data_IF_207240357804
#
_entry.id   IF_207240357804
#
_cell.length_a   1.000
_cell.length_b   1.000
_cell.length_c   1.000
_cell.angle_alpha   90.00
_cell.angle_beta   90.00
_cell.angle_gamma   90.00
#
_symmetry.space_group_name_H-M   'P 1'
#
loop_
_entity.id
_entity.type
_entity.pdbx_description
1 polymer ?
#
# COMPACT_ATOMS: atom_id res chain seq x y z
N UNK A 1 14.48 -58.85 -34.63
CA UNK A 1 14.27 -57.90 -33.47
C UNK A 1 15.09 -56.97 -32.60
N UNK A 2 15.49 -56.04 -33.92
CA UNK A 2 15.88 -54.75 -33.26
C UNK A 2 15.61 -53.49 -34.04
N UNK A 3 14.51 -53.00 -34.31
CA UNK A 3 13.84 -52.11 -35.06
C UNK A 3 12.70 -51.61 -34.20
N UNK A 4 12.45 -52.00 -33.47
CA UNK A 4 11.55 -51.43 -32.12
C UNK A 4 11.61 -50.53 -31.24
N UNK A 5 12.83 -50.44 -30.70
CA UNK A 5 13.64 -50.05 -30.00
C UNK A 5 13.99 -48.47 -30.08
N UNK A 6 14.74 -48.21 -31.07
CA UNK A 6 15.07 -46.57 -31.49
C UNK A 6 14.12 -45.26 -31.45
N UNK A 7 12.55 -46.00 -31.92
CA UNK A 7 11.48 -45.09 -32.50
C UNK A 7 10.60 -45.09 -31.31
N UNK A 8 10.24 -45.53 -30.32
CA UNK A 8 9.64 -45.86 -29.21
C UNK A 8 10.58 -44.75 -27.55
N UNK A 9 12.20 -45.01 -27.73
CA UNK A 9 12.96 -44.28 -27.32
C UNK A 9 12.81 -42.77 -27.60
N UNK A 10 12.90 -42.76 -28.57
CA UNK A 10 12.68 -41.53 -28.92
C UNK A 10 11.66 -40.72 -28.94
N UNK A 11 10.07 -41.48 -29.12
CA UNK A 11 9.10 -40.48 -28.44
C UNK A 11 9.43 -40.04 -27.05
N UNK A 12 9.87 -41.21 -25.97
CA UNK A 12 9.85 -40.89 -24.31
C UNK A 12 11.03 -40.11 -24.33
N UNK A 13 11.98 -40.19 -25.45
CA UNK A 13 12.77 -38.84 -24.88
C UNK A 13 12.03 -36.96 -25.98
N UNK A 14 11.37 -37.72 -26.13
CA UNK A 14 10.50 -36.61 -27.03
C UNK A 14 9.50 -35.96 -26.23
N UNK A 15 8.85 -36.91 -25.88
CA UNK A 15 7.90 -36.23 -24.52
C UNK A 15 8.65 -35.73 -22.93
N UNK A 16 9.96 -36.47 -22.88
CA UNK A 16 10.37 -35.69 -21.67
C UNK A 16 11.55 -34.45 -21.98
N UNK A 17 11.46 -34.07 -23.28
CA UNK A 17 11.62 -33.16 -23.67
C UNK A 17 10.73 -31.66 -23.57
N UNK A 18 9.63 -32.28 -24.21
CA UNK A 18 8.21 -31.44 -24.31
C UNK A 18 7.66 -31.22 -22.68
N UNK A 19 8.19 -32.22 -21.93
CA UNK A 19 8.16 -31.77 -20.27
C UNK A 19 9.93 -30.45 -20.21
N UNK A 20 9.18 -29.34 -21.18
CA UNK A 20 9.84 -28.39 -20.60
C UNK A 20 8.97 -27.82 -19.63
N UNK A 21 9.59 -27.11 -18.24
CA UNK A 21 9.38 -26.83 -17.16
C UNK A 21 7.92 -25.49 -17.55
N UNK A 22 6.66 -26.21 -18.35
CA UNK A 22 6.14 -25.13 -18.30
C UNK A 22 5.13 -24.62 -17.40
N UNK A 23 5.26 -23.03 -16.97
CA UNK A 23 4.49 -22.44 -16.02
C UNK A 23 3.21 -22.66 -15.43
N UNK A 24 2.77 -23.51 -14.53
CA UNK A 24 1.93 -23.99 -14.57
C UNK A 24 0.08 -23.68 -14.74
N UNK A 25 0.72 -22.15 -14.25
CA UNK A 25 -0.45 -21.24 -14.83
C UNK A 25 -0.47 -20.64 -15.97
N UNK A 26 0.19 -21.06 -16.74
CA UNK A 26 0.07 -19.99 -18.35
C UNK A 26 -0.92 -20.83 -19.15
N UNK A 27 -1.76 -22.09 -19.30
CA UNK A 27 -2.60 -22.80 -19.72
C UNK A 27 -3.92 -21.73 -19.25
N UNK A 28 -3.86 -21.73 -17.69
CA UNK A 28 -5.21 -20.90 -17.54
C UNK A 28 -5.32 -19.48 -17.72
N UNK A 29 -4.06 -19.34 -16.99
CA UNK A 29 -3.95 -17.61 -17.71
C UNK A 29 -4.22 -17.41 -19.39
N UNK A 30 -3.82 -18.43 -20.09
CA UNK A 30 -3.81 -17.98 -21.83
C UNK A 30 -5.51 -18.18 -21.91
N UNK A 31 -6.42 -18.92 -21.35
CA UNK A 31 -8.19 -19.34 -21.48
C UNK A 31 -8.95 -17.59 -20.44
N UNK A 32 -8.09 -17.40 -19.73
CA UNK A 32 -8.35 -16.00 -18.93
C UNK A 32 -8.31 -14.92 -20.04
N UNK A 33 -7.51 -14.65 -20.50
CA UNK A 33 -6.95 -13.63 -21.62
C UNK A 33 -8.23 -13.75 -22.77
N UNK A 34 -8.24 -15.22 -23.48
CA UNK A 34 -9.40 -15.03 -24.48
C UNK A 34 -10.39 -14.32 -23.92
N UNK A 35 -10.88 -15.30 -22.94
CA UNK A 35 -12.07 -14.75 -22.12
C UNK A 35 -12.55 -13.51 -21.80
N UNK A 36 -11.60 -13.02 -21.64
CA UNK A 36 -11.58 -11.32 -21.41
C UNK A 36 -11.85 -10.26 -22.57
N UNK A 37 -11.20 -11.25 -24.02
CA UNK A 37 -11.23 -10.30 -25.35
C UNK A 37 -13.20 -10.81 -26.05
N UNK A 38 -13.35 -12.30 -25.45
CA UNK A 38 -14.68 -12.72 -25.82
C UNK A 38 -16.20 -11.96 -24.96
N UNK A 39 -15.88 -11.76 -23.57
CA UNK A 39 -16.72 -11.09 -22.52
C UNK A 39 -17.02 -9.32 -23.71
N UNK A 40 -15.95 -8.75 -23.96
CA UNK A 40 -16.39 -7.60 -24.41
C UNK A 40 -17.42 -7.75 -25.91
N UNK A 41 -17.87 -8.62 -26.45
CA UNK A 41 -18.91 -9.15 -27.32
C UNK A 41 -20.01 -10.11 -26.71
N UNK A 42 -19.61 -10.93 -25.76
CA UNK A 42 -20.71 -11.82 -25.03
C UNK A 42 -20.56 -11.80 -23.31
N UNK A 43 -21.28 -10.44 -22.66
CA UNK A 43 -21.24 -10.32 -21.58
C UNK A 43 -21.07 -11.53 -20.61
N UNK A 44 -22.39 -12.47 -20.76
CA UNK A 44 -22.39 -13.79 -19.91
C UNK A 44 -21.46 -15.07 -20.28
N UNK A 45 -19.80 -14.78 -21.30
CA UNK A 45 -19.29 -15.84 -21.05
C UNK A 45 -18.20 -16.18 -20.58
N UNK A 46 -18.58 -16.01 -18.80
CA UNK A 46 -17.88 -16.27 -17.83
C UNK A 46 -19.21 -16.51 -16.57
N UNK A 47 -19.70 -17.33 -16.73
CA UNK A 47 -20.62 -17.58 -15.45
C UNK A 47 -19.82 -18.28 -14.58
N UNK A 48 -20.72 -18.72 -13.03
CA UNK A 48 -19.96 -19.11 -11.93
C UNK A 48 -19.74 -20.91 -12.73
N UNK A 49 -19.90 -21.99 -13.28
CA UNK A 49 -19.32 -22.93 -13.57
C UNK A 49 -18.27 -22.95 -14.01
N UNK A 50 -17.61 -21.87 -14.77
CA UNK A 50 -17.08 -21.90 -15.82
C UNK A 50 -15.36 -20.89 -14.46
N UNK A 51 -16.37 -20.53 -13.54
CA UNK A 51 -15.33 -19.72 -12.54
C UNK A 51 -15.52 -20.67 -11.39
N UNK A 52 -15.67 -21.96 -11.14
CA UNK A 52 -15.15 -22.98 -10.37
C UNK A 52 -14.76 -23.41 -10.89
N UNK A 53 -14.78 -24.29 -12.29
CA UNK A 53 -13.84 -24.91 -12.95
C UNK A 53 -12.19 -24.32 -13.18
N UNK A 54 -12.19 -22.70 -13.52
CA UNK A 54 -10.72 -22.38 -13.63
C UNK A 54 -10.19 -22.30 -12.06
N UNK A 55 -10.93 -21.82 -10.75
CA UNK A 55 -10.14 -21.37 -9.99
C UNK A 55 -9.94 -22.95 -9.05
N UNK A 56 -10.62 -24.12 -9.07
CA UNK A 56 -10.30 -25.57 -8.64
C UNK A 56 -9.19 -26.03 -9.28
N UNK A 57 -9.14 -25.71 -10.98
CA UNK A 57 -7.94 -26.10 -11.34
C UNK A 57 -6.32 -25.44 -10.59
N UNK A 58 -6.99 -23.80 -10.21
CA UNK A 58 -5.54 -23.28 -9.61
C UNK A 58 -5.41 -23.41 -8.24
N UNK A 59 -6.43 -23.50 -7.35
CA UNK A 59 -6.45 -24.29 -6.26
C UNK A 59 -5.57 -26.06 -5.97
N UNK A 60 -5.59 -26.44 -6.91
CA UNK A 60 -5.29 -27.95 -7.28
C UNK A 60 -3.58 -27.77 -7.93
N UNK A 61 -3.13 -26.76 -8.49
CA UNK A 61 -1.82 -26.08 -8.56
C UNK A 61 -0.95 -25.76 -7.27
N UNK A 62 -2.31 -24.98 -6.49
CA UNK A 62 -1.56 -24.53 -4.93
C UNK A 62 -1.53 -25.60 -3.47
N UNK A 63 -1.94 -27.21 -3.88
CA UNK A 63 -2.56 -28.13 -3.17
C UNK A 63 -3.18 -27.39 -2.14
N UNK A 64 -4.29 -26.89 -2.30
CA UNK A 64 -5.29 -26.30 -1.68
C UNK A 64 -6.28 -27.22 -1.53
N UNK A 65 -5.90 -28.07 -0.12
CA UNK A 65 -7.54 -29.25 -0.16
C UNK A 65 -8.97 -28.59 -0.15
N UNK A 66 -10.24 -29.12 -0.92
CA UNK A 66 -11.29 -28.70 -1.11
C UNK A 66 -12.12 -28.56 -0.09
N UNK A 67 -11.66 -28.75 0.95
CA UNK A 67 -12.66 -28.31 2.21
C UNK A 67 -11.99 -26.90 2.75
N UNK A 68 -11.24 -26.32 1.93
CA UNK A 68 -10.23 -24.85 2.75
C UNK A 68 -10.44 -24.00 1.66
N UNK A 69 -11.09 -24.27 0.86
CA UNK A 69 -11.11 -23.33 -0.83
C UNK A 69 -11.82 -22.04 -0.10
N UNK A 70 -11.66 -21.35 0.38
CA UNK A 70 -12.39 -19.96 0.66
C UNK A 70 -10.96 -19.10 0.26
N UNK A 71 -12.11 -17.85 0.04
CA UNK A 71 -10.99 -16.51 -0.12
C UNK A 71 -10.05 -16.25 0.95
N UNK A 72 -10.08 -16.14 1.82
CA UNK A 72 -8.98 -15.84 2.92
C UNK A 72 -8.09 -17.01 2.42
N UNK A 73 -8.32 -17.78 2.63
CA UNK A 73 -6.71 -19.15 2.34
C UNK A 73 -6.64 -19.10 1.23
N UNK A 74 -7.21 -18.65 0.35
CA UNK A 74 -6.61 -18.65 -1.22
C UNK A 74 -5.68 -17.39 -0.93
N UNK A 75 -6.06 -16.12 -0.34
CA UNK A 75 -5.18 -15.37 -0.20
C UNK A 75 -3.92 -15.20 0.33
N UNK A 76 -3.42 -16.40 1.14
CA UNK A 76 -2.05 -16.14 1.77
C UNK A 76 -1.53 -17.51 0.97
N UNK A 77 -1.73 -17.35 -0.17
CA UNK A 77 -0.32 -17.86 -1.24
C UNK A 77 0.55 -16.84 -1.42
N UNK A 78 1.91 -17.32 -1.50
CA UNK A 78 2.72 -16.44 -2.26
C UNK A 78 3.18 -16.71 -3.26
N UNK A 79 2.68 -17.06 -4.25
CA UNK A 79 2.72 -17.23 -5.75
C UNK A 79 2.13 -15.97 -6.78
N UNK A 80 2.98 -15.14 -6.89
CA UNK A 80 1.72 -13.80 -8.05
C UNK A 80 1.37 -14.38 -8.63
N UNK A 81 1.87 -15.52 -9.87
CA UNK A 81 1.09 -15.44 -10.93
C UNK A 81 -0.29 -16.20 -11.24
N UNK A 82 -0.60 -17.10 -9.49
CA UNK A 82 -1.70 -17.54 -8.95
C UNK A 82 -2.74 -16.39 -8.79
N UNK A 83 -1.86 -15.23 -7.67
CA UNK A 83 -2.52 -13.86 -7.92
C UNK A 83 -3.57 -13.39 -8.85
N UNK A 84 -2.62 -13.17 -9.83
CA UNK A 84 -2.71 -12.81 -11.16
C UNK A 84 -3.97 -13.56 -11.79
N UNK A 85 -3.81 -14.67 -11.91
CA UNK A 85 -5.21 -15.62 -12.56
C UNK A 85 -6.24 -15.61 -11.64
N UNK A 86 -6.33 -15.16 -10.42
CA UNK A 86 -7.64 -15.64 -9.20
C UNK A 86 -7.91 -13.77 -9.30
N UNK A 87 -6.82 -12.37 -9.69
CA UNK A 87 -7.42 -11.32 -9.46
C UNK A 87 -8.50 -11.12 -11.39
N UNK A 88 -8.16 -12.09 -12.43
CA UNK A 88 -8.95 -12.00 -13.64
C UNK A 88 -9.62 -12.80 -13.66
N UNK A 89 -9.73 -13.78 -12.77
CA UNK A 89 -11.28 -14.79 -13.11
C UNK A 89 -11.97 -13.95 -12.14
N UNK A 90 -11.76 -13.06 -10.75
CA UNK A 90 -12.86 -12.62 -9.93
C UNK A 90 -13.25 -11.07 -10.75
N UNK A 91 -12.79 -10.66 -11.79
CA UNK A 91 -12.85 -9.57 -12.58
C UNK A 91 -13.64 -10.29 -13.56
N UNK A 92 -13.80 -11.23 -14.36
CA UNK A 92 -14.59 -11.97 -15.35
C UNK A 92 -15.91 -11.90 -15.01
N UNK A 93 -15.76 -12.52 -13.73
CA UNK A 93 -17.29 -13.02 -12.76
C UNK A 93 -18.02 -11.80 -12.40
N UNK A 94 -17.39 -10.53 -12.09
CA UNK A 94 -17.91 -9.52 -11.68
C UNK A 94 -17.32 -9.12 -10.63
N UNK A 95 -16.83 -9.87 -9.94
CA UNK A 95 -16.70 -9.53 -8.46
C UNK A 95 -15.25 -8.99 -8.09
N UNK A 96 -15.90 -7.64 -8.24
CA UNK A 96 -14.51 -6.50 -8.61
C UNK A 96 -13.57 -6.65 -6.61
N UNK A 97 -14.58 -6.61 -5.63
CA UNK A 97 -13.64 -6.94 -4.66
C UNK A 97 -13.06 -7.74 -4.44
N UNK A 98 -12.74 -8.94 -4.49
CA UNK A 98 -12.27 -10.15 -4.54
C UNK A 98 -11.57 -9.77 -5.50
N UNK A 99 -11.63 -9.65 -6.79
CA UNK A 99 -10.40 -9.50 -7.94
C UNK A 99 -9.74 -8.08 -7.67
N UNK A 100 -9.65 -7.09 -6.53
CA UNK A 100 -8.87 -6.47 -6.26
C UNK A 100 -8.20 -6.70 -4.94
N UNK A 101 -8.77 -7.81 -3.98
CA UNK A 101 -7.51 -7.94 -3.42
C UNK A 101 -6.54 -9.15 -3.31
N UNK A 102 -7.12 -10.20 -4.68
CA UNK A 102 -5.99 -10.74 -5.44
C UNK A 102 -4.97 -10.10 -6.36
N UNK A 103 -5.60 -9.06 -6.79
CA UNK A 103 -4.52 -8.13 -7.82
C UNK A 103 -3.88 -7.36 -6.65
N UNK A 104 -3.96 -6.82 -5.64
CA UNK A 104 -3.38 -6.03 -4.87
C UNK A 104 -1.90 -6.96 -4.03
N UNK A 105 -2.68 -8.54 -3.52
CA UNK A 105 -1.36 -9.34 -3.60
C UNK A 105 -0.33 -9.44 -4.42
N UNK A 106 -0.91 -9.97 -5.28
CA UNK A 106 0.15 -9.99 -6.73
C UNK A 106 0.84 -8.63 -6.95
N UNK A 107 0.71 -7.27 -7.13
CA UNK A 107 1.41 -6.14 -6.71
C UNK A 107 2.41 -6.79 -5.41
N UNK A 108 2.10 -6.42 -4.13
CA UNK A 108 3.18 -6.84 -3.03
C UNK A 108 3.78 -7.56 -3.47
N UNK A 109 3.39 -9.19 -3.77
CA UNK A 109 4.54 -10.24 -4.34
C UNK A 109 5.46 -9.96 -5.23
N UNK A 110 4.96 -9.13 -6.13
CA UNK A 110 5.95 -8.83 -7.20
C UNK A 110 7.02 -7.77 -6.65
N UNK A 111 6.46 -6.84 -5.51
CA UNK A 111 7.91 -5.89 -5.15
C UNK A 111 9.23 -6.48 -4.54
N UNK A 112 8.82 -8.02 -4.46
CA UNK A 112 10.14 -8.87 -3.46
C UNK A 112 10.54 -9.85 -4.81
N UNK A 113 9.82 -10.03 -6.08
CA UNK A 113 10.08 -10.44 -7.22
C UNK A 113 11.54 -10.24 -8.05
N UNK A 114 12.01 -10.73 -8.69
CA UNK A 114 13.08 -9.83 -9.86
C UNK A 114 11.98 -10.93 -11.20
N UNK A 115 12.36 -9.49 -11.57
CA UNK A 115 11.66 -9.53 -13.11
C UNK A 115 11.65 -10.40 -13.98
N UNK A 116 13.18 -10.93 -13.90
CA UNK A 116 13.52 -11.77 -15.09
C UNK A 116 13.21 -13.62 -14.49
N UNK A 117 11.98 -13.72 -13.14
CA UNK A 117 11.41 -14.72 -12.36
C UNK A 117 10.15 -15.08 -13.00
N UNK A 118 9.31 -13.99 -13.65
CA UNK A 118 7.97 -13.83 -13.51
C UNK A 118 7.94 -14.20 -15.10
N UNK A 119 7.14 -15.35 -15.50
CA UNK A 119 6.73 -15.39 -17.46
C UNK A 119 5.60 -14.05 -18.08
N UNK A 120 6.42 -13.67 -19.19
CA UNK A 120 6.15 -12.38 -19.71
C UNK A 120 4.69 -12.44 -19.58
N UNK A 121 3.53 -13.17 -19.63
CA UNK A 121 2.33 -12.53 -19.42
C UNK A 121 1.82 -12.47 -18.21
N UNK A 122 2.04 -12.69 -16.99
CA UNK A 122 1.71 -11.79 -15.72
C UNK A 122 2.93 -11.16 -15.43
N UNK A 123 3.96 -10.77 -16.33
CA UNK A 123 4.51 -9.30 -15.92
C UNK A 123 3.07 -8.04 -16.59
N UNK A 124 2.40 -8.52 -17.36
CA UNK A 124 1.23 -7.23 -17.72
C UNK A 124 0.18 -7.19 -16.43
N UNK A 125 0.20 -6.12 -16.20
CA UNK A 125 -0.78 -5.35 -15.77
C UNK A 125 -1.93 -5.57 -15.96
N UNK A 126 -2.94 -5.83 -15.24
CA UNK A 126 -4.64 -5.80 -15.28
C UNK A 126 -4.87 -4.62 -15.34
N UNK A 127 -5.46 -3.61 -16.59
CA UNK A 127 -5.41 -2.05 -16.28
C UNK A 127 -6.34 -2.06 -15.63
N UNK A 128 -7.78 -2.52 -16.06
CA UNK A 128 -9.32 -2.05 -15.30
C UNK A 128 -8.72 -1.92 -13.75
N UNK A 129 -8.24 -3.25 -13.10
CA UNK A 129 -7.41 -3.10 -11.67
C UNK A 129 -6.28 -2.22 -11.43
N UNK A 130 -5.29 -1.72 -11.80
CA UNK A 130 -4.75 -0.58 -11.86
C UNK A 130 -5.47 0.60 -11.67
N UNK A 131 -6.11 1.28 -12.72
CA UNK A 131 -6.98 2.09 -12.16
C UNK A 131 -7.98 1.96 -11.00
N UNK A 132 -8.14 0.47 -10.80
CA UNK A 132 -9.23 0.44 -9.35
C UNK A 132 -8.09 0.95 -8.00
N UNK A 133 -6.66 -0.15 -8.21
CA UNK A 133 -5.85 0.57 -7.34
C UNK A 133 -5.33 1.84 -6.67
N UNK A 134 -4.92 2.60 -7.99
CA UNK A 134 -4.80 4.05 -8.19
C UNK A 134 -6.13 4.81 -7.22
N UNK A 135 -7.27 4.60 -7.81
CA UNK A 135 -8.40 4.97 -7.65
C UNK A 135 -8.36 4.82 -5.72
N UNK A 136 -8.07 3.37 -5.16
CA UNK A 136 -7.94 2.92 -4.00
C UNK A 136 -6.92 3.78 -2.87
N UNK A 137 -5.64 3.79 -3.64
CA UNK A 137 -4.42 4.77 -3.26
C UNK A 137 -4.81 6.14 -2.80
N UNK A 138 -5.78 6.91 -3.69
CA UNK A 138 -5.94 8.35 -3.61
C UNK A 138 -7.08 8.16 -2.00
N UNK A 139 -7.90 7.70 -2.82
CA UNK A 139 -9.00 7.56 -1.18
C UNK A 139 -8.59 7.64 -0.45
N UNK A 140 -7.39 6.25 0.25
CA UNK A 140 -6.99 6.31 1.40
C UNK A 140 -5.87 7.07 2.06
N UNK A 141 -5.55 7.99 0.80
CA UNK A 141 -4.24 9.13 1.60
C UNK A 141 -4.81 10.13 1.90
N UNK A 142 -6.61 10.56 0.97
CA UNK A 142 -7.35 11.56 1.84
C UNK A 142 -7.90 10.83 2.50
N UNK A 143 -8.11 10.04 3.42
CA UNK A 143 -8.30 9.76 4.63
C UNK A 143 -7.53 9.64 5.85
N UNK A 144 -5.92 9.09 5.34
CA UNK A 144 -4.98 9.50 6.24
C UNK A 144 -4.83 10.97 6.36
N UNK A 145 -4.85 11.60 5.15
CA UNK A 145 -4.50 13.10 5.58
C UNK A 145 -5.53 13.91 6.48
N UNK A 146 -6.42 13.22 5.87
CA UNK A 146 -8.19 13.91 7.37
C UNK A 146 -7.92 13.26 8.42
N UNK A 147 -7.28 12.38 9.04
CA UNK A 147 -6.99 12.03 9.82
C UNK A 147 -5.88 12.53 10.79
N UNK A 148 -4.67 12.87 10.18
CA UNK A 148 -3.59 13.54 10.61
C UNK A 148 -4.36 15.14 10.24
N UNK A 149 -4.70 16.12 10.20
CA UNK A 149 -5.18 17.22 9.86
C UNK A 149 -5.94 17.56 11.05
N UNK A 150 -7.28 16.90 10.87
CA UNK A 150 -8.76 16.59 12.01
C UNK A 150 -7.35 16.69 13.57
N UNK A 151 -6.52 15.55 13.80
CA UNK A 151 -5.83 15.77 15.01
C UNK A 151 -4.44 17.09 14.92
N UNK A 152 -3.88 17.64 14.57
CA UNK A 152 -3.23 18.52 14.59
C UNK A 152 -4.41 19.71 14.79
N UNK A 153 -5.30 20.10 13.95
CA UNK A 153 -6.69 21.30 14.28
C UNK A 153 -6.97 21.38 15.46
N UNK A 154 -7.17 19.99 15.99
CA UNK A 154 -8.54 20.32 16.96
C UNK A 154 -7.69 20.36 18.43
N UNK A 155 -6.66 19.97 18.30
CA UNK A 155 -5.47 19.69 19.38
C UNK A 155 -5.88 18.28 20.03
N UNK A 156 -7.09 17.61 19.51
CA UNK A 156 -7.69 16.35 19.71
C UNK A 156 -6.13 15.17 19.98
N UNK A 157 -5.84 14.50 21.11
CA UNK A 157 -5.04 13.15 21.07
C UNK A 157 -5.73 11.88 20.39
N UNK A 158 -5.35 11.28 19.66
CA UNK A 158 -5.58 10.39 19.04
C UNK A 158 -5.44 8.99 19.84
N UNK A 159 -6.93 8.76 20.30
CA UNK A 159 -6.86 7.56 21.54
C UNK A 159 -6.44 6.12 21.07
N UNK A 160 -5.98 5.17 21.80
CA UNK A 160 -5.37 4.34 21.14
C UNK A 160 -6.33 3.27 19.88
N UNK A 161 -7.57 3.52 19.86
CA UNK A 161 -8.13 3.03 18.90
C UNK A 161 -7.78 4.00 17.11
N UNK A 162 -7.62 5.07 17.29
CA UNK A 162 -8.00 5.91 16.25
C UNK A 162 -6.06 5.68 15.83
N UNK A 163 -5.02 5.63 16.80
CA UNK A 163 -3.81 4.82 16.62
C UNK A 163 -3.91 3.56 15.49
N UNK A 164 -4.58 3.15 16.27
CA UNK A 164 -3.76 1.85 15.35
C UNK A 164 -4.76 1.81 13.88
N UNK A 165 -6.36 2.32 14.22
CA UNK A 165 -6.44 2.64 12.75
C UNK A 165 -6.01 3.56 11.83
N UNK A 166 -5.14 4.48 12.06
CA UNK A 166 -4.06 4.83 11.60
C UNK A 166 -2.69 4.37 11.22
N UNK A 167 -2.55 3.34 12.34
CA UNK A 167 -0.90 2.45 11.90
C UNK A 167 -1.56 1.50 10.76
N UNK A 168 -2.73 1.09 10.48
CA UNK A 168 -3.82 0.14 9.59
C UNK A 168 -3.47 0.79 8.69
N UNK A 169 -4.27 2.87 8.14
CA UNK A 169 -4.04 2.63 7.21
C UNK A 169 -2.74 2.91 6.46
N UNK A 170 -1.87 3.41 7.22
CA UNK A 170 -0.24 4.43 7.08
C UNK A 170 0.31 2.49 6.13
N UNK A 171 0.00 1.49 6.66
CA UNK A 171 0.62 -0.21 6.49
C UNK A 171 0.05 -0.48 5.13
N UNK A 172 -1.25 0.24 4.64
CA UNK A 172 -1.83 -0.45 4.18
C UNK A 172 -1.55 0.46 2.14
N UNK A 173 -1.36 1.43 2.75
CA UNK A 173 -1.33 2.75 2.00
C UNK A 173 0.68 2.62 1.24
N UNK A 174 1.45 2.16 2.24
CA UNK A 174 2.52 1.87 2.01
C UNK A 174 2.65 0.84 1.49
N UNK A 175 2.33 -0.52 2.28
CA UNK A 175 2.27 -1.60 1.16
C UNK A 175 2.90 -2.40 -0.29
N UNK A 176 2.35 -1.11 -1.41
CA UNK A 176 2.65 -1.08 -2.15
C UNK A 176 4.20 -0.46 -3.05
N UNK A 177 4.63 -0.23 -1.99
CA UNK A 177 6.20 0.63 -1.55
C UNK A 177 7.01 -0.43 -1.56
N UNK A 178 7.87 -0.63 -2.34
CA UNK A 178 9.08 -1.37 -1.98
C UNK A 178 10.04 -1.30 -0.84
N UNK A 179 10.40 -0.15 -0.81
CA UNK A 179 11.13 0.25 0.47
C UNK A 179 10.55 0.88 1.94
N UNK A 180 8.93 0.05 2.34
CA UNK A 180 7.62 0.39 3.07
C UNK A 180 8.49 -0.55 4.27
N UNK A 181 8.64 -0.43 5.63
CA UNK A 181 8.46 -0.99 6.64
C UNK A 181 7.72 -1.03 7.87
N UNK A 182 6.95 -2.22 7.76
CA UNK A 182 5.67 -2.57 8.72
C UNK A 182 5.80 -1.68 9.93
N UNK A 183 4.63 -1.17 9.99
CA UNK A 183 4.52 -0.60 11.15
C UNK A 183 3.50 -1.64 11.88
N UNK A 184 3.93 -1.55 13.40
CA UNK A 184 3.73 -2.05 14.00
C UNK A 184 1.85 -1.61 14.87
N UNK A 185 1.21 -2.43 14.67
CA UNK A 185 -0.59 -2.10 15.46
C UNK A 185 -0.33 -2.18 16.82
N UNK A 186 0.02 -1.25 17.79
CA UNK A 186 0.43 -1.52 18.71
C UNK A 186 -0.83 -0.41 19.76
N UNK A 187 -0.78 1.31 19.30
CA UNK A 187 -1.77 2.01 19.23
C UNK A 187 -0.62 2.86 19.82
N UNK A 188 0.65 3.23 19.88
CA UNK A 188 1.18 4.08 19.94
C UNK A 188 2.32 4.73 19.14
N UNK A 189 2.12 5.96 19.17
CA UNK A 189 2.95 6.67 18.18
C UNK A 189 4.24 6.93 18.84
N UNK A 190 5.11 6.08 18.43
CA UNK A 190 6.43 5.75 18.62
C UNK A 190 7.45 6.55 17.26
N UNK A 191 9.04 6.52 17.26
CA UNK A 191 9.81 6.85 15.96
C UNK A 191 9.10 6.53 15.00
N UNK A 192 8.89 5.19 14.83
CA UNK A 192 8.08 5.13 13.45
C UNK A 192 7.11 5.04 13.09
N UNK A 193 5.76 5.45 13.69
CA UNK A 193 4.69 5.67 12.87
C UNK A 193 5.03 7.37 12.81
N UNK A 194 5.50 7.98 13.60
CA UNK A 194 6.48 9.18 13.28
C UNK A 194 6.94 9.73 12.10
N UNK A 195 8.03 9.15 11.76
CA UNK A 195 8.49 8.66 10.48
C UNK A 195 7.39 8.26 9.00
N UNK A 196 6.85 8.10 9.19
CA UNK A 196 5.87 7.15 8.33
C UNK A 196 4.81 8.39 8.11
N UNK A 197 4.52 8.90 9.12
CA UNK A 197 3.47 10.10 8.99
C UNK A 197 4.09 11.61 8.13
N UNK A 198 5.21 11.32 8.66
CA UNK A 198 6.36 12.49 7.88
C UNK A 198 6.38 12.45 6.48
N UNK A 199 6.84 11.29 6.36
CA UNK A 199 6.94 10.17 4.70
C UNK A 199 5.87 10.39 4.16
N UNK A 200 4.58 10.50 4.72
CA UNK A 200 3.41 10.45 4.00
C UNK A 200 3.32 12.29 3.59
N UNK A 201 3.36 12.91 4.81
CA UNK A 201 2.89 14.39 4.48
C UNK A 201 4.02 15.08 3.06
N UNK A 202 5.17 14.80 3.62
CA UNK A 202 6.12 15.21 2.52
C UNK A 202 6.35 14.44 1.28
N UNK A 203 6.07 13.46 0.60
CA UNK A 203 6.00 12.70 -0.29
C UNK A 203 4.87 12.04 -0.97
N UNK A 204 3.81 12.22 -0.65
CA UNK A 204 2.36 11.37 -1.37
C UNK A 204 1.84 12.31 -2.32
N UNK A 205 2.06 11.71 -3.72
CA UNK A 205 1.73 12.34 -4.88
C UNK A 205 0.12 12.80 -5.14
N UNK A 206 -1.03 12.75 -4.16
CA UNK A 206 -2.09 12.36 -4.09
C UNK A 206 -2.72 13.39 -3.22
N UNK A 207 -2.09 14.07 -2.72
CA UNK A 207 -1.86 15.60 -1.63
C UNK A 207 -0.83 17.00 -1.86
N UNK A 208 -1.71 17.70 -2.37
CA UNK A 208 -0.93 19.07 -3.33
C UNK A 208 -0.48 19.79 -1.74
N UNK A 209 0.95 20.03 -1.94
CA UNK A 209 1.05 20.50 -0.43
C UNK A 209 1.62 22.33 -1.34
N UNK A 210 0.81 23.38 -0.95
CA UNK A 210 1.50 24.59 -1.42
C UNK A 210 2.79 24.66 -0.93
N UNK A 211 3.58 24.54 0.26
CA UNK A 211 4.39 24.58 0.70
C UNK A 211 5.82 24.66 0.33
N UNK A 212 5.60 23.31 -0.67
CA UNK A 212 7.06 23.36 -1.09
C UNK A 212 7.86 23.38 -2.81
N UNK A 213 6.95 24.55 -2.87
CA UNK A 213 7.54 25.45 -4.24
C UNK A 213 8.43 26.14 -4.06
N UNK A 214 8.86 26.71 -2.81
CA UNK A 214 10.23 27.96 -3.07
C UNK A 214 11.82 27.03 -2.39
N UNK A 215 12.12 26.11 -2.75
CA UNK A 215 13.04 25.51 -2.05
C UNK A 215 14.23 24.63 -3.01
N UNK A 216 13.48 24.38 -4.07
CA UNK A 216 14.44 23.56 -5.20
C UNK A 216 14.38 23.81 -6.52
N UNK A 217 14.29 25.13 -6.81
CA UNK A 217 14.87 25.58 -8.24
C UNK A 217 16.34 25.76 -8.41
N UNK A 218 16.76 24.74 -8.66
CA UNK A 218 18.37 24.77 -8.63
C UNK A 218 18.93 23.37 -8.96
N UNK A 219 18.92 22.85 -10.65
CA UNK A 219 19.96 21.73 -10.76
C UNK A 219 19.48 20.13 -10.40
N UNK A 220 19.13 19.79 -11.77
CA UNK A 220 19.76 19.04 -12.56
C UNK A 220 19.02 18.06 -13.72
N UNK A 221 19.77 17.64 -14.98
CA UNK A 221 18.53 17.77 -16.42
C UNK A 221 18.09 16.37 -16.15
N UNK A 222 17.56 16.72 -18.03
CA UNK A 222 16.59 16.12 -18.58
C UNK A 222 17.19 14.33 -18.90
N UNK A 223 16.31 13.33 -18.05
CA UNK A 223 15.84 12.21 -18.85
C UNK A 223 14.78 11.19 -18.26
N UNK A 224 14.16 11.26 -19.71
CA UNK A 224 12.14 10.58 -18.80
C UNK A 224 12.46 9.06 -19.07
N UNK A 225 11.32 8.60 -19.09
CA UNK A 225 10.07 8.88 -19.73
C UNK A 225 8.62 8.15 -18.54
N UNK A 226 7.88 9.28 -18.89
CA UNK A 226 6.17 9.02 -18.60
C UNK A 226 5.75 9.44 -17.08
N UNK A 227 5.57 10.47 -17.01
CA UNK A 227 4.56 10.92 -16.38
C UNK A 227 3.09 11.50 -17.14
N UNK A 228 1.87 10.02 -16.98
CA UNK A 228 0.75 10.31 -17.09
C UNK A 228 0.13 11.53 -15.88
N UNK A 229 -0.12 12.66 -16.25
CA UNK A 229 -0.59 13.57 -15.98
C UNK A 229 -2.31 12.94 -15.29
N UNK A 230 -2.59 12.94 -14.08
CA UNK A 230 -3.51 12.14 -14.07
C UNK A 230 -5.46 13.27 -14.42
N UNK A 231 -5.91 12.41 -15.04
CA UNK A 231 -6.79 13.22 -15.69
C UNK A 231 -7.96 13.48 -14.80
N UNK A 232 -8.15 14.66 -14.36
CA UNK A 232 -9.63 15.57 -14.29
C UNK A 232 -10.16 15.28 -13.00
N UNK A 233 -9.71 15.89 -11.95
CA UNK A 233 -11.11 17.64 -12.51
C UNK A 233 -12.34 17.15 -12.51
N UNK A 234 -13.08 16.59 -12.07
CA UNK A 234 -14.22 16.78 -12.15
C UNK A 234 -15.33 16.90 -10.50
N UNK A 235 -14.53 16.53 -9.48
CA UNK A 235 -15.61 16.07 -8.38
C UNK A 235 -15.78 17.33 -7.67
N UNK A 236 -14.95 18.63 -7.74
CA UNK A 236 -14.57 19.89 -6.78
C UNK A 236 -15.57 20.96 -6.96
N UNK A 237 -17.10 20.60 -6.92
CA UNK A 237 -17.89 22.00 -7.74
C UNK A 237 -18.77 21.50 -6.15
N UNK A 238 -18.58 20.88 -4.91
CA UNK A 238 -19.55 20.95 -3.90
C UNK A 238 -18.96 21.05 -2.79
N UNK A 239 -17.66 21.12 -2.76
CA UNK A 239 -16.92 21.10 -1.53
C UNK A 239 -16.49 23.26 -1.47
N UNK A 240 -17.28 24.15 -1.10
CA UNK A 240 -17.63 25.30 -0.68
C UNK A 240 -16.36 25.97 -1.19
N UNK A 241 -16.35 26.99 -1.88
CA UNK A 241 -15.18 28.25 -2.37
C UNK A 241 -14.85 29.28 -1.07
N UNK A 242 -14.77 28.65 0.34
CA UNK A 242 -14.47 29.96 1.09
C UNK A 242 -13.78 29.36 2.11
N UNK A 243 -12.85 28.73 1.47
CA UNK A 243 -11.66 28.08 2.27
C UNK A 243 -10.24 28.50 1.97
N UNK A 244 -10.46 29.57 0.68
CA UNK A 244 -9.36 30.30 0.53
C UNK A 244 -9.27 31.51 0.98
N UNK A 245 -8.88 31.27 2.11
CA UNK A 245 -8.69 32.61 2.99
C UNK A 245 -7.55 32.33 4.20
N UNK A 246 -6.20 32.99 3.68
CA UNK A 246 -5.33 32.47 4.68
C UNK A 246 -5.45 31.43 5.73
N UNK A 247 -5.01 30.19 5.99
CA UNK A 247 -5.19 29.10 6.99
C UNK A 247 -3.94 29.99 7.84
N UNK A 248 -4.23 30.02 8.68
CA UNK A 248 -3.43 30.68 10.00
C UNK A 248 -2.85 28.90 10.54
N UNK A 249 -2.01 28.51 10.32
CA UNK A 249 -1.82 27.74 11.09
C UNK A 249 -1.43 27.31 12.32
N UNK A 250 -2.63 27.20 13.22
CA UNK A 250 -2.49 27.48 14.58
C UNK A 250 -2.27 26.08 15.34
N UNK A 251 -1.36 25.29 15.86
CA UNK A 251 -1.24 24.08 16.02
C UNK A 251 -1.11 24.18 18.01
N UNK A 252 -2.40 24.00 18.09
CA UNK A 252 -1.97 24.04 20.03
C UNK A 252 -2.13 22.73 20.47
N UNK A 253 -1.12 22.20 21.09
CA UNK A 253 -1.45 20.79 21.50
C UNK A 253 -1.30 21.04 22.93
N UNK A 254 -2.58 20.67 24.17
CA UNK A 254 -2.73 20.68 25.40
C UNK A 254 -2.55 19.40 26.45
N UNK A 255 -1.34 19.33 26.78
CA UNK A 255 -1.46 17.79 27.41
C UNK A 255 -2.07 18.15 29.36
N UNK A 256 -2.72 17.32 29.24
CA UNK A 256 -3.53 17.42 30.67
C UNK A 256 -2.70 16.72 31.72
N UNK A 257 -3.19 16.85 33.18
CA UNK A 257 -2.38 15.94 33.86
C UNK A 257 -2.74 15.05 33.75
N UNK A 258 -4.28 14.23 33.73
CA UNK A 258 -5.00 12.82 33.49
C UNK A 258 -4.37 11.89 32.29
N UNK A 259 -4.02 12.94 31.27
CA UNK A 259 -3.07 12.47 29.99
C UNK A 259 -1.66 12.25 30.57
N UNK A 260 -1.09 13.04 30.95
CA UNK A 260 0.25 12.68 31.71
C UNK A 260 0.17 10.90 32.26
N UNK A 261 -0.66 11.09 33.16
CA UNK A 261 -0.57 9.83 33.82
C UNK A 261 -0.74 8.67 32.88
N UNK A 262 -1.44 8.90 31.63
CA UNK A 262 -1.66 7.49 31.11
C UNK A 262 -0.58 7.69 30.26
N UNK A 263 0.13 8.30 29.82
CA UNK A 263 1.04 8.48 29.29
C UNK A 263 2.32 7.60 29.28
N UNK A 264 3.36 6.50 28.69
CA UNK A 264 4.33 5.61 29.36
C UNK A 264 5.63 6.63 29.87
N UNK A 265 5.54 7.16 30.40
CA UNK A 265 6.90 8.70 30.95
C UNK A 265 7.15 8.77 32.25
N UNK A 266 8.29 9.26 32.50
CA UNK A 266 8.61 9.53 33.97
C UNK A 266 9.31 10.83 33.56
N UNK A 267 9.37 11.80 32.37
CA UNK A 267 9.74 12.55 32.23
C UNK A 267 9.27 14.11 30.96
N UNK A 268 9.25 15.18 30.89
CA UNK A 268 8.95 15.79 29.76
C UNK A 268 9.34 15.55 28.60
N UNK A 269 10.64 14.83 28.31
CA UNK A 269 10.84 14.81 26.87
C UNK A 269 10.27 13.30 26.66
N UNK A 270 9.97 11.95 27.55
CA UNK A 270 9.06 10.79 27.03
C UNK A 270 8.14 11.44 27.18
N UNK A 271 7.28 12.31 27.52
CA UNK A 271 5.84 12.45 27.81
C UNK A 271 5.46 13.34 25.95
N UNK A 272 6.74 14.04 25.64
CA UNK A 272 6.50 14.82 24.15
C UNK A 272 6.86 13.67 23.04
N UNK A 273 7.05 12.85 23.37
CA UNK A 273 7.66 11.89 22.37
C UNK A 273 6.19 11.09 21.85
N UNK A 274 5.62 10.79 22.93
CA UNK A 274 3.95 10.86 22.10
C UNK A 274 3.32 11.62 21.71
N UNK A 275 3.37 13.28 21.70
CA UNK A 275 3.00 14.53 21.13
C UNK A 275 3.60 14.36 19.87
N UNK A 276 2.17 13.67 18.65
CA UNK A 276 2.40 14.33 17.65
C UNK A 276 2.72 16.36 17.40
N UNK A 277 3.50 16.21 16.11
CA UNK A 277 4.21 17.18 15.95
C UNK A 277 5.51 17.53 16.90
N UNK A 278 5.70 17.08 17.72
CA UNK A 278 7.24 17.18 18.73
C UNK A 278 8.08 16.15 18.06
N UNK A 279 9.18 16.56 17.78
CA UNK A 279 10.45 15.39 17.63
C UNK A 279 11.47 15.78 18.88
N UNK A 280 11.49 14.96 19.50
CA UNK A 280 12.72 14.52 20.85
C UNK A 280 13.94 14.23 20.18
N UNK A 281 15.16 14.22 20.57
CA UNK A 281 16.20 13.90 19.75
C UNK A 281 17.30 13.74 21.01
N UNK A 282 17.17 12.68 21.94
CA UNK A 282 18.37 12.38 23.09
C UNK A 282 19.79 12.35 22.62
N UNK A 283 20.55 12.97 23.24
CA UNK A 283 22.02 12.78 23.26
C UNK A 283 22.51 12.12 24.10
N UNK A 284 22.41 10.25 24.26
CA UNK A 284 23.42 9.82 25.38
C UNK A 284 21.96 9.27 25.87
N UNK A 285 22.27 8.70 27.38
CA UNK A 285 21.21 7.67 27.98
C UNK A 285 20.19 8.33 29.03
N UNK A 286 21.04 9.97 28.96
CA UNK A 286 20.16 10.84 30.02
C UNK A 286 19.43 11.54 28.98
N UNK A 287 18.10 12.18 29.66
CA UNK A 287 17.38 13.39 29.12
C UNK A 287 18.17 14.13 29.55
N UNK A 288 19.27 14.82 29.91
CA UNK A 288 19.58 16.05 30.59
C UNK A 288 20.18 16.75 28.88
N UNK A 289 20.32 16.07 27.74
CA UNK A 289 20.88 16.87 26.65
C UNK A 289 19.48 16.74 25.66
N UNK A 290 18.09 16.14 25.78
CA UNK A 290 17.29 15.99 24.77
C UNK A 290 17.14 17.36 24.34
N UNK A 291 16.71 17.64 22.86
CA UNK A 291 16.81 18.67 22.12
C UNK A 291 15.43 18.43 21.83
N UNK A 292 14.34 19.35 21.94
CA UNK A 292 12.85 19.15 21.35
C UNK A 292 12.90 19.84 20.51
N UNK A 293 12.13 19.55 18.97
CA UNK A 293 12.21 20.25 17.90
C UNK A 293 10.54 20.15 17.58
N UNK A 294 10.13 20.86 17.06
CA UNK A 294 8.31 21.32 16.32
C UNK A 294 8.42 21.22 15.19
N UNK A 295 7.77 20.44 14.36
CA UNK A 295 7.62 20.77 12.60
C UNK A 295 8.48 21.59 11.87
N UNK A 296 9.12 20.56 10.89
CA UNK A 296 10.24 21.62 9.97
C UNK A 296 11.24 22.46 10.95
N UNK A 297 11.09 22.50 12.47
CA UNK A 297 12.37 23.56 12.87
C UNK A 297 13.07 22.74 13.39
N UNK A 298 14.25 23.39 13.95
CA UNK A 298 15.14 22.80 14.96
C UNK A 298 14.53 22.77 16.38
N UNK A 299 15.44 22.72 17.35
CA UNK A 299 15.58 22.74 18.64
C UNK A 299 15.85 24.12 19.03
N UNK A 300 16.67 25.75 18.36
CA UNK A 300 17.16 26.38 18.73
C UNK A 300 15.45 27.52 17.87
N UNK A 301 15.12 26.48 16.84
CA UNK A 301 13.78 27.39 16.35
C UNK A 301 12.52 26.87 17.66
N UNK A 302 12.43 26.11 18.45
CA UNK A 302 11.43 25.77 19.45
C UNK A 302 11.48 26.69 20.76
N UNK A 303 10.53 27.11 20.94
CA UNK A 303 10.65 28.10 22.12
C UNK A 303 9.68 27.22 23.27
N UNK A 304 10.20 26.87 24.37
CA UNK A 304 9.97 26.60 25.40
C UNK A 304 9.92 27.47 26.74
N UNK A 305 8.61 27.51 27.14
CA UNK A 305 8.20 28.40 28.19
C UNK A 305 7.84 27.54 29.33
N UNK A 306 7.84 27.81 30.55
CA UNK A 306 7.72 27.41 31.96
C UNK A 306 6.49 28.79 32.78
N UNK A 307 5.46 27.87 32.81
CA UNK A 307 4.51 29.25 32.91
C UNK A 307 4.72 30.96 32.23
N UNK A 308 4.42 30.72 31.31
CA UNK A 308 4.40 31.64 30.06
C UNK A 308 6.19 32.40 30.13
N UNK A 309 7.00 31.88 30.77
CA UNK A 309 8.67 32.55 30.71
C UNK A 309 9.58 31.70 29.97
N UNK A 310 10.56 32.45 29.14
CA UNK A 310 11.35 31.51 28.67
C UNK A 310 12.57 31.04 29.49
#
# INVERSE_FOLDING_TARGET
>A
MKLINKSIISIIILNLLIAIDQNPYLDIANELLVRKKLSKKLPDIFEEVKFEEITGKLDDIEHIELERRTHVRRLQSTNPEYHWCFASAYLLLGNNRKSLDHYRQYKVLRLNHTENTLHEVFQKDINELELAIETQQSNLAMEIQYYIQTSKHKGEYLNIPQIRDLQTKLNNYNELNASFNYLAIDGIIGPLPKAAIFDFEENNPYIYNPQTTISSLSSIPISSPRHILPVSRSIIESIDNSIVNSVKLNTKLIIDSEKIRSMPGSTIAEVLEYALGVNVKRQGMTDALSNISTFGGTGEQTLILLDGVK
#
